data_IF_349664264177
#
_entry.id   IF_349664264177
#
_cell.length_a   1.000
_cell.length_b   1.000
_cell.length_c   1.000
_cell.angle_alpha   90.00
_cell.angle_beta   90.00
_cell.angle_gamma   90.00
#
_symmetry.space_group_name_H-M   'P 1'
#
loop_
_entity.id
_entity.type
_entity.pdbx_description
1 polymer ?
#
# COMPACT_ATOMS: atom_id res chain seq x y z
N UNK A 1 1.73 -24.12 10.37
CA UNK A 1 2.32 -25.38 9.09
C UNK A 1 2.03 -23.94 8.45
N UNK A 2 3.01 -23.00 7.68
CA UNK A 2 3.51 -22.01 7.14
C UNK A 2 2.72 -21.95 5.72
N UNK A 3 1.53 -21.09 5.91
CA UNK A 3 0.86 -20.96 4.77
C UNK A 3 1.02 -19.52 4.11
N UNK A 4 1.69 -19.72 2.96
CA UNK A 4 2.42 -18.48 1.60
C UNK A 4 0.70 -18.19 1.38
N UNK A 5 1.12 -16.70 1.99
CA UNK A 5 0.06 -15.58 0.87
C UNK A 5 0.48 -15.28 -0.35
N UNK A 6 -0.25 -15.66 -1.67
CA UNK A 6 -0.19 -15.74 -2.80
C UNK A 6 -0.42 -14.48 -3.17
N UNK A 7 0.46 -12.94 -3.61
CA UNK A 7 -0.15 -12.15 -3.62
C UNK A 7 1.34 -11.00 -4.20
N UNK A 8 1.95 -11.68 -5.63
CA UNK A 8 2.98 -10.81 -6.34
C UNK A 8 4.20 -11.51 -5.64
N UNK A 9 4.33 -12.78 -5.71
CA UNK A 9 5.69 -13.09 -5.47
C UNK A 9 6.53 -13.44 -7.27
N UNK A 10 6.82 -12.43 -7.88
CA UNK A 10 7.89 -12.63 -9.31
C UNK A 10 9.13 -12.34 -8.11
N UNK A 11 9.05 -14.15 -7.43
CA UNK A 11 10.40 -14.67 -6.80
C UNK A 11 11.85 -15.01 -8.57
N UNK A 12 10.87 -15.20 -9.72
CA UNK A 12 11.57 -15.64 -10.34
C UNK A 12 12.71 -14.34 -11.44
N UNK A 13 13.81 -14.93 -10.91
CA UNK A 13 15.13 -14.58 -11.40
C UNK A 13 16.26 -13.66 -9.65
N UNK A 14 15.38 -13.59 -8.87
CA UNK A 14 17.04 -12.71 -7.55
C UNK A 14 17.89 -13.11 -7.74
N UNK A 15 17.84 -14.59 -7.63
CA UNK A 15 18.94 -15.85 -7.70
C UNK A 15 19.20 -15.95 -9.17
N UNK A 16 19.21 -16.09 -9.70
CA UNK A 16 19.96 -16.28 -11.13
C UNK A 16 20.47 -14.75 -11.59
N UNK A 17 20.25 -13.36 -11.53
CA UNK A 17 20.16 -12.17 -11.26
C UNK A 17 21.70 -12.13 -10.36
N UNK A 18 21.40 -12.36 -8.99
CA UNK A 18 22.79 -12.70 -8.17
C UNK A 18 23.61 -13.74 -8.40
N UNK A 19 23.68 -14.86 -9.25
CA UNK A 19 24.03 -15.89 -9.48
C UNK A 19 25.11 -15.55 -10.89
N UNK A 20 24.54 -13.97 -11.88
CA UNK A 20 25.10 -14.25 -13.16
C UNK A 20 26.47 -12.77 -12.73
N UNK A 21 25.34 -12.02 -11.55
CA UNK A 21 26.39 -10.83 -10.85
C UNK A 21 27.64 -11.34 -10.35
N UNK A 22 27.67 -12.29 -9.26
CA UNK A 22 28.41 -13.04 -8.54
C UNK A 22 29.67 -13.95 -9.62
N UNK A 23 29.10 -14.14 -10.79
CA UNK A 23 29.88 -15.30 -11.61
C UNK A 23 31.02 -14.17 -12.21
N UNK A 24 30.16 -12.97 -12.87
CA UNK A 24 31.34 -11.79 -13.41
C UNK A 24 31.90 -11.17 -12.42
N UNK A 25 32.37 -10.90 -10.97
CA UNK A 25 32.66 -10.03 -10.61
C UNK A 25 33.82 -11.77 -10.27
N UNK A 26 33.43 -12.87 -10.00
CA UNK A 26 34.56 -13.73 -10.12
C UNK A 26 35.81 -14.33 -11.43
N UNK A 27 34.86 -14.09 -11.79
CA UNK A 27 35.53 -13.98 -13.29
C UNK A 27 36.92 -12.75 -14.00
N UNK A 28 36.00 -11.84 -13.46
CA UNK A 28 37.17 -10.21 -13.51
C UNK A 28 38.01 -10.49 -12.36
N UNK A 29 38.31 -11.18 -11.13
CA UNK A 29 39.10 -11.99 -10.41
C UNK A 29 39.69 -12.30 -10.79
N UNK A 30 39.64 -13.89 -11.34
CA UNK A 30 40.61 -14.54 -11.84
C UNK A 30 41.13 -13.85 -13.23
N UNK A 31 40.08 -13.28 -13.82
CA UNK A 31 41.28 -12.49 -14.71
C UNK A 31 42.60 -11.32 -14.38
N UNK A 32 42.16 -10.82 -13.21
CA UNK A 32 43.05 -10.39 -12.36
C UNK A 32 44.18 -10.75 -11.61
N UNK A 33 44.29 -11.98 -11.26
CA UNK A 33 45.10 -12.79 -10.74
C UNK A 33 45.98 -13.64 -11.61
N UNK A 34 45.32 -13.75 -13.08
CA UNK A 34 45.52 -14.21 -13.90
C UNK A 34 46.96 -13.43 -14.55
N UNK A 35 46.40 -12.14 -15.03
CA UNK A 35 47.25 -10.84 -15.17
C UNK A 35 48.61 -10.84 -13.87
N UNK A 36 48.43 -10.79 -12.68
CA UNK A 36 49.10 -10.98 -11.67
C UNK A 36 50.10 -12.19 -11.71
N UNK A 37 49.62 -13.24 -12.12
CA UNK A 37 50.21 -13.94 -12.16
C UNK A 37 51.48 -14.03 -13.63
N UNK A 38 51.21 -13.75 -14.43
CA UNK A 38 51.79 -13.20 -15.64
C UNK A 38 53.00 -12.21 -15.07
N UNK A 39 52.42 -11.16 -14.37
CA UNK A 39 53.63 -9.91 -13.67
C UNK A 39 54.62 -10.59 -13.30
N UNK A 40 54.68 -11.90 -12.13
CA UNK A 40 55.50 -12.53 -11.36
C UNK A 40 56.65 -13.61 -12.04
N UNK A 41 56.30 -13.57 -13.25
CA UNK A 41 57.36 -14.57 -14.44
C UNK A 41 58.27 -13.52 -14.61
N UNK A 42 59.62 -14.15 -14.22
CA UNK A 42 60.85 -13.48 -14.21
C UNK A 42 61.42 -13.27 -15.82
N UNK A 43 61.41 -11.72 -16.15
CA UNK A 43 61.97 -11.15 -17.52
C UNK A 43 61.27 -10.38 -18.09
N UNK A 44 60.25 -9.08 -17.47
CA UNK A 44 60.26 -8.05 -18.22
C UNK A 44 60.29 -6.66 -18.08
N UNK A 45 61.08 -5.61 -18.29
CA UNK A 45 61.71 -4.22 -18.03
C UNK A 45 60.39 -3.74 -17.02
N UNK A 46 61.16 -2.61 -16.54
CA UNK A 46 60.90 -1.57 -15.15
C UNK A 46 59.62 -0.76 -15.96
N UNK A 47 59.68 -0.48 -17.10
CA UNK A 47 58.18 0.21 -17.37
C UNK A 47 56.94 -0.29 -17.90
N UNK A 48 57.24 -1.89 -18.01
CA UNK A 48 55.65 -2.69 -18.10
C UNK A 48 55.53 -2.68 -16.71
N UNK A 49 55.85 -3.16 -15.44
CA UNK A 49 55.62 -3.50 -14.38
C UNK A 49 54.86 -2.20 -14.11
N UNK A 50 55.26 -1.32 -14.03
CA UNK A 50 54.46 0.16 -13.41
C UNK A 50 53.11 0.45 -14.05
N UNK A 51 53.25 0.37 -15.45
CA UNK A 51 52.15 0.01 -16.09
C UNK A 51 50.84 -0.83 -15.83
N UNK A 52 51.43 -2.03 -15.55
CA UNK A 52 50.52 -3.14 -15.40
C UNK A 52 50.05 -2.96 -13.69
N UNK A 53 51.15 -2.64 -13.04
CA UNK A 53 50.57 -2.64 -11.72
C UNK A 53 49.19 -1.29 -11.51
N UNK A 54 49.36 -0.57 -12.27
CA UNK A 54 48.54 0.44 -12.21
C UNK A 54 47.31 0.41 -12.65
N UNK A 55 47.15 -0.64 -13.69
CA UNK A 55 46.04 -1.59 -14.48
C UNK A 55 45.32 -2.17 -13.14
N UNK A 56 46.32 -2.94 -12.68
CA UNK A 56 45.90 -4.13 -11.04
C UNK A 56 44.84 -3.59 -10.26
N UNK A 57 46.16 -2.25 -9.85
CA UNK A 57 45.04 -1.43 -8.72
C UNK A 57 43.64 -0.49 -9.29
N UNK A 58 43.25 -0.11 -10.41
CA UNK A 58 42.17 0.36 -11.47
C UNK A 58 41.31 -0.57 -11.47
N UNK A 59 41.59 -1.69 -11.62
CA UNK A 59 40.58 -3.05 -11.81
C UNK A 59 40.36 -3.53 -10.97
N UNK A 60 41.16 -3.67 -9.26
CA UNK A 60 40.51 -3.49 -7.58
C UNK A 60 39.99 -2.93 -7.61
N UNK A 61 39.98 -1.75 -7.76
CA UNK A 61 39.18 -0.34 -7.09
C UNK A 61 37.50 -0.63 -7.67
N UNK A 62 37.60 -0.81 -8.73
CA UNK A 62 36.51 -0.87 -9.33
C UNK A 62 35.47 -2.39 -8.99
N UNK A 63 35.92 -3.59 -8.79
CA UNK A 63 35.66 -4.58 -8.44
C UNK A 63 35.35 -4.34 -7.13
N UNK A 64 35.89 -4.07 -5.98
CA UNK A 64 35.28 -2.91 -4.54
C UNK A 64 34.17 -2.44 -4.60
N UNK A 65 34.19 -1.06 -5.20
CA UNK A 65 33.27 -0.11 -5.77
C UNK A 65 32.00 -0.95 -6.32
N UNK A 66 31.90 -1.50 -7.21
CA UNK A 66 30.61 -2.63 -7.65
C UNK A 66 29.93 -3.64 -6.67
N UNK A 67 31.28 -4.44 -5.87
CA UNK A 67 30.69 -5.21 -4.76
C UNK A 67 30.07 -4.33 -3.15
N UNK A 68 30.37 -3.01 -3.16
CA UNK A 68 29.88 -2.18 -2.04
C UNK A 68 28.31 -1.72 -2.82
N UNK A 69 28.46 -1.11 -3.94
CA UNK A 69 27.06 -0.84 -4.69
C UNK A 69 26.25 -2.33 -4.16
N UNK A 70 26.69 -3.60 -4.66
CA UNK A 70 26.00 -4.36 -4.69
C UNK A 70 25.06 -5.18 -3.54
N UNK A 71 26.22 -5.09 -2.38
CA UNK A 71 25.83 -4.68 -0.55
C UNK A 71 25.36 -4.11 -0.35
N UNK A 72 24.95 -2.98 -1.00
CA UNK A 72 24.13 -1.53 -0.66
C UNK A 72 22.39 -2.45 -1.44
N UNK A 73 22.55 -2.47 -2.43
CA UNK A 73 21.25 -2.95 -2.96
C UNK A 73 20.56 -3.84 -2.34
N UNK A 74 21.99 -5.04 -2.05
CA UNK A 74 21.25 -6.54 -1.08
C UNK A 74 20.92 -6.11 0.18
N UNK A 75 21.36 -4.67 0.72
CA UNK A 75 20.66 -4.89 2.49
C UNK A 75 19.61 -3.92 2.10
N UNK A 76 19.04 -3.32 1.19
CA UNK A 76 18.36 -2.35 0.29
C UNK A 76 16.82 -2.89 0.65
N UNK A 77 17.15 -4.50 -0.53
CA UNK A 77 16.30 -5.49 -0.80
C UNK A 77 16.08 -5.99 0.52
N UNK A 78 16.72 -6.25 1.35
CA UNK A 78 16.43 -7.16 2.57
C UNK A 78 16.10 -6.34 3.89
N UNK A 79 15.93 -5.09 3.64
CA UNK A 79 15.51 -4.04 4.74
C UNK A 79 14.06 -3.69 3.80
N UNK A 80 13.83 -4.30 3.03
CA UNK A 80 12.56 -3.91 2.39
C UNK A 80 11.06 -4.61 3.10
N UNK A 81 11.88 -4.79 4.54
CA UNK A 81 10.76 -5.36 5.27
C UNK A 81 10.84 -4.48 6.33
N UNK A 82 11.59 -3.38 6.48
CA UNK A 82 11.13 -2.29 7.58
C UNK A 82 10.99 -0.89 6.78
N UNK A 83 10.47 -1.17 5.51
CA UNK A 83 10.44 0.67 5.05
C UNK A 83 9.27 1.11 5.79
N UNK A 84 8.64 0.82 7.00
CA UNK A 84 7.35 1.30 7.79
C UNK A 84 7.47 2.53 8.09
N UNK A 85 9.02 3.13 8.35
CA UNK A 85 9.19 4.51 8.41
C UNK A 85 9.18 5.54 7.31
N UNK A 86 9.15 4.61 6.44
CA UNK A 86 8.79 5.43 4.66
C UNK A 86 7.61 5.53 4.08
N UNK A 87 6.99 4.89 4.95
CA UNK A 87 5.14 5.09 4.44
C UNK A 87 4.88 6.05 4.73
N UNK A 88 5.04 6.72 5.71
CA UNK A 88 4.78 8.59 6.12
C UNK A 88 4.87 9.54 4.71
N UNK A 89 6.37 8.95 4.57
CA UNK A 89 6.57 10.64 3.78
C UNK A 89 6.18 10.00 2.20
N UNK A 90 5.92 9.11 2.09
CA UNK A 90 5.38 8.55 1.06
C UNK A 90 3.99 9.08 0.86
N UNK A 91 2.89 8.79 1.97
CA UNK A 91 1.69 9.49 2.29
C UNK A 91 1.69 10.74 1.65
N UNK A 92 2.68 11.58 2.08
CA UNK A 92 2.33 13.46 2.42
C UNK A 92 3.33 13.53 0.73
N UNK A 93 4.00 12.47 0.16
CA UNK A 93 3.98 12.94 -1.45
C UNK A 93 3.07 12.61 -2.07
N UNK A 94 1.93 11.64 -2.51
CA UNK A 94 1.03 11.08 -2.83
C UNK A 94 0.23 12.24 -2.59
N UNK A 95 -0.37 12.71 -1.31
CA UNK A 95 -1.27 13.87 -1.26
C UNK A 95 -0.36 15.23 -1.96
N UNK A 96 0.44 15.72 -2.21
CA UNK A 96 0.76 16.81 -2.40
C UNK A 96 0.69 16.65 -3.93
N UNK A 97 1.38 15.29 -4.12
CA UNK A 97 0.78 15.51 -5.84
C UNK A 97 0.08 15.13 -6.67
N UNK A 98 -1.10 14.66 -6.00
CA UNK A 98 -2.58 14.51 -6.20
C UNK A 98 -3.36 15.75 -6.81
N UNK A 99 -3.19 17.02 -6.50
CA UNK A 99 -4.23 18.19 -7.09
C UNK A 99 -3.68 18.45 -8.74
N UNK A 100 -1.97 18.22 -8.51
CA UNK A 100 -1.20 18.42 -10.10
C UNK A 100 -1.55 17.03 -10.91
N UNK A 101 -1.99 15.98 -10.47
CA UNK A 101 -2.02 15.14 -11.50
C UNK A 101 -3.87 15.08 -11.85
N UNK A 102 -4.37 16.19 -10.61
CA UNK A 102 -6.36 16.25 -11.26
C UNK A 102 -6.23 17.31 -12.50
N UNK A 103 -5.19 18.52 -12.16
CA UNK A 103 -4.92 19.26 -13.29
C UNK A 103 -4.39 19.13 -15.16
N UNK A 104 -3.39 17.88 -14.53
CA UNK A 104 -3.07 17.53 -15.57
C UNK A 104 -3.99 16.48 -16.46
N UNK A 105 -4.85 15.63 -15.70
CA UNK A 105 -5.81 14.65 -15.82
C UNK A 105 -6.63 15.34 -16.42
N UNK A 106 -7.67 16.39 -16.36
CA UNK A 106 -8.48 17.49 -16.65
C UNK A 106 -8.01 18.28 -17.98
N UNK A 107 -6.55 18.41 -17.99
CA UNK A 107 -5.91 18.98 -19.46
C UNK A 107 -6.02 17.63 -20.59
N UNK A 108 -5.54 16.86 -20.48
CA UNK A 108 -5.50 15.05 -20.85
C UNK A 108 -7.04 14.72 -21.07
N UNK A 109 -7.65 15.23 -20.90
CA UNK A 109 -9.41 14.86 -20.68
C UNK A 109 -10.12 13.49 -19.89
N UNK A 110 -9.13 13.04 -19.29
CA UNK A 110 -9.40 11.73 -18.68
C UNK A 110 -10.50 12.27 -17.42
N UNK A 111 -11.17 11.31 -17.62
CA UNK A 111 -12.26 11.00 -16.60
C UNK A 111 -11.88 11.29 -14.81
N UNK A 112 -12.71 12.31 -13.85
CA UNK A 112 -11.90 12.64 -12.73
C UNK A 112 -12.03 11.72 -12.11
N UNK A 113 -13.29 11.05 -12.09
CA UNK A 113 -13.18 9.77 -11.11
C UNK A 113 -12.60 8.48 -10.98
N UNK A 114 -12.29 8.10 -12.12
CA UNK A 114 -11.26 7.27 -12.53
C UNK A 114 -9.65 7.61 -11.87
N UNK A 115 -9.43 8.72 -11.80
CA UNK A 115 -8.31 9.53 -11.26
C UNK A 115 -8.28 9.32 -9.85
N UNK A 116 -9.51 9.54 -8.78
CA UNK A 116 -9.86 9.38 -7.81
C UNK A 116 -9.70 8.24 -7.27
N UNK A 117 -10.60 6.91 -8.29
CA UNK A 117 -10.72 5.74 -7.70
C UNK A 117 -9.09 5.29 -7.84
N UNK A 118 -8.58 5.26 -8.95
CA UNK A 118 -6.64 4.74 -8.86
C UNK A 118 -6.01 5.15 -7.44
N UNK A 119 -6.44 6.76 -6.86
CA UNK A 119 -6.05 7.08 -6.02
C UNK A 119 -6.37 6.29 -4.57
N UNK A 120 -7.26 6.28 -4.12
CA UNK A 120 -8.32 5.08 -3.33
C UNK A 120 -7.43 3.82 -3.46
N UNK A 121 -7.11 3.20 -4.55
CA UNK A 121 -6.38 2.08 -4.76
C UNK A 121 -4.69 2.25 -4.19
N UNK A 122 -4.00 2.73 -4.59
CA UNK A 122 -2.80 3.48 -4.35
C UNK A 122 -2.71 2.99 -3.07
N UNK A 123 -3.68 4.22 -2.07
CA UNK A 123 -3.13 4.35 -0.71
C UNK A 123 -4.05 3.43 -0.09
N UNK A 124 -5.35 2.62 -0.32
CA UNK A 124 -5.50 0.95 0.10
C UNK A 124 -3.98 0.03 -0.31
N UNK A 125 -3.43 0.02 -1.11
CA UNK A 125 -2.01 -0.45 -1.09
C UNK A 125 -1.25 -0.57 -0.30
N UNK A 126 -0.94 0.63 -0.11
CA UNK A 126 -0.19 1.60 0.89
C UNK A 126 -0.85 0.89 2.39
N UNK A 127 -2.01 0.92 2.51
CA UNK A 127 -2.52 0.89 3.88
C UNK A 127 -2.04 -0.54 3.99
N UNK A 128 -2.39 -1.65 2.96
CA UNK A 128 -2.16 -3.36 3.28
C UNK A 128 -0.71 -3.41 2.82
N UNK A 129 0.16 -2.91 2.47
CA UNK A 129 1.68 -3.07 2.86
C UNK A 129 2.29 -2.31 4.80
N UNK A 130 1.46 -2.10 5.16
CA UNK A 130 1.98 -2.21 6.79
C UNK A 130 0.84 -3.34 7.44
N UNK A 131 1.80 -3.60 8.65
CA UNK A 131 1.49 -5.05 9.16
C UNK A 131 0.04 -3.96 10.43
N UNK A 132 -1.06 -4.09 10.47
CA UNK A 132 -1.90 -4.09 11.36
C UNK A 132 -2.51 -5.15 12.39
N UNK A 133 -2.59 -5.55 13.15
CA UNK A 133 -3.37 -5.99 14.54
C UNK A 133 -4.25 -5.36 15.64
N UNK A 134 -5.70 -5.12 14.72
CA UNK A 134 -6.19 -4.58 16.22
C UNK A 134 -7.43 -5.37 16.30
N UNK A 135 -7.58 -4.52 18.02
CA UNK A 135 -9.10 -4.90 18.32
C UNK A 135 -10.26 -4.60 17.54
N UNK A 136 -11.49 -5.37 18.14
CA UNK A 136 -12.76 -4.59 17.16
C UNK A 136 -12.78 -3.20 17.67
N UNK A 137 -12.37 -3.24 18.59
CA UNK A 137 -13.08 -1.64 19.60
C UNK A 137 -12.41 -0.67 18.95
N UNK A 138 -10.89 -0.50 18.40
CA UNK A 138 -10.26 0.34 17.89
C UNK A 138 -10.00 0.54 16.22
N UNK A 139 -11.07 -0.08 15.39
CA UNK A 139 -11.61 -0.02 14.34
C UNK A 139 -12.46 0.75 14.94
N UNK A 140 -12.90 1.41 13.35
CA UNK A 140 -14.18 2.28 13.16
C UNK A 140 -14.55 2.22 11.42
N UNK A 141 -15.99 1.47 11.18
CA UNK A 141 -16.26 1.33 9.74
C UNK A 141 -17.42 3.13 10.13
N UNK A 142 -16.96 3.65 8.88
CA UNK A 142 -17.67 4.63 8.62
C UNK A 142 -18.32 3.92 7.17
N UNK A 143 -19.79 4.30 7.09
CA UNK A 143 -20.54 4.26 5.91
C UNK A 143 -21.36 5.72 5.62
N UNK A 144 -22.14 5.62 4.74
CA UNK A 144 -22.39 7.22 3.92
C UNK A 144 -24.03 6.75 4.34
N UNK A 145 -25.04 7.63 4.61
CA UNK A 145 -26.25 7.78 4.50
C UNK A 145 -27.04 7.20 2.98
N UNK A 146 -25.90 7.25 1.86
CA UNK A 146 -26.43 7.52 0.75
C UNK A 146 -27.00 5.51 0.60
N UNK A 147 -26.35 5.16 1.37
CA UNK A 147 -26.77 3.62 1.17
C UNK A 147 -28.22 3.50 1.67
N UNK A 148 -29.05 3.97 2.68
CA UNK A 148 -30.12 4.28 2.98
C UNK A 148 -31.26 3.99 1.70
N UNK A 149 -32.65 3.62 1.85
CA UNK A 149 -33.26 3.47 1.03
C UNK A 149 -33.59 4.95 1.00
N UNK A 150 -34.18 5.84 -0.12
CA UNK A 150 -34.46 7.25 0.34
C UNK A 150 -36.51 7.42 0.60
N UNK A 151 -36.61 6.38 0.69
CA UNK A 151 -38.31 5.77 1.15
C UNK A 151 -37.96 5.47 2.35
N UNK A 152 -36.97 4.78 2.85
CA UNK A 152 -37.12 4.43 4.56
C UNK A 152 -37.46 5.47 6.23
N UNK A 153 -38.58 5.16 6.15
CA UNK A 153 -39.23 6.24 7.28
C UNK A 153 -38.35 6.21 8.81
N UNK A 154 -37.26 5.43 8.96
CA UNK A 154 -36.46 5.23 9.74
C UNK A 154 -34.77 5.84 10.02
N UNK A 155 -34.75 7.51 9.79
CA UNK A 155 -33.44 8.13 9.33
C UNK A 155 -32.65 7.30 10.10
N UNK A 156 -31.49 7.12 10.01
CA UNK A 156 -30.13 6.53 10.18
C UNK A 156 -29.13 8.25 10.31
N UNK A 157 -29.03 9.08 10.39
CA UNK A 157 -27.97 10.07 9.88
C UNK A 157 -27.52 10.67 11.18
N UNK A 158 -28.04 10.19 12.26
CA UNK A 158 -27.50 10.53 13.89
C UNK A 158 -27.26 8.81 14.42
N UNK A 159 -28.22 8.10 14.47
CA UNK A 159 -27.84 7.06 15.00
C UNK A 159 -28.35 5.58 13.91
N UNK A 160 -27.15 5.24 13.87
CA UNK A 160 -27.23 4.17 12.67
C UNK A 160 -28.40 3.04 13.57
N UNK A 161 -28.09 2.50 14.33
CA UNK A 161 -28.90 1.64 15.26
C UNK A 161 -30.51 1.68 14.79
N UNK A 162 -31.15 2.98 14.42
CA UNK A 162 -32.55 3.11 14.14
C UNK A 162 -33.09 2.21 12.72
N UNK A 163 -32.25 1.67 12.27
CA UNK A 163 -32.29 0.69 11.11
C UNK A 163 -33.07 -0.75 11.66
N UNK A 164 -34.21 -0.55 10.98
CA UNK A 164 -34.96 -1.70 11.52
C UNK A 164 -34.69 -3.15 10.59
N UNK A 165 -33.70 -3.02 10.14
CA UNK A 165 -33.14 -4.54 9.15
C UNK A 165 -34.30 -5.45 8.26
N UNK A 166 -35.17 -3.91 7.65
CA UNK A 166 -36.20 -4.51 6.61
C UNK A 166 -35.64 -4.85 5.35
N UNK A 167 -34.41 -5.52 5.23
CA UNK A 167 -33.84 -5.74 4.18
C UNK A 167 -34.26 -5.18 2.60
N UNK A 168 -34.74 -4.55 2.56
CA UNK A 168 -34.40 -2.83 1.52
C UNK A 168 -33.51 -1.77 0.82
N UNK A 169 -32.69 -1.71 2.01
CA UNK A 169 -31.17 -1.53 1.53
C UNK A 169 -30.22 -2.11 2.21
N UNK A 170 -28.87 -1.90 1.97
CA UNK A 170 -27.65 -2.77 2.68
C UNK A 170 -27.25 -2.71 3.46
N UNK A 171 -27.82 -1.43 4.51
CA UNK A 171 -27.57 -1.26 6.07
C UNK A 171 -27.84 -1.96 6.74
N UNK A 172 -29.11 -2.96 6.48
CA UNK A 172 -29.18 -4.11 7.40
C UNK A 172 -27.80 -5.23 7.43
N UNK A 173 -27.40 -5.34 6.16
CA UNK A 173 -26.45 -5.92 6.07
C UNK A 173 -24.91 -5.62 6.84
N UNK A 174 -24.89 -4.52 6.89
CA UNK A 174 -23.75 -3.64 7.31
C UNK A 174 -23.89 -4.08 8.61
N UNK A 175 -24.70 -3.80 9.29
CA UNK A 175 -24.83 -3.55 10.56
C UNK A 175 -25.12 -5.44 11.29
N UNK A 176 -25.32 -6.41 10.42
CA UNK A 176 -25.06 -7.73 10.62
C UNK A 176 -23.49 -8.25 10.62
N UNK A 177 -22.88 -7.17 9.66
CA UNK A 177 -21.07 -7.71 9.38
C UNK A 177 -20.83 -7.28 10.63
N UNK A 178 -21.18 -5.64 11.46
CA UNK A 178 -21.02 -4.87 12.64
C UNK A 178 -20.99 -6.28 13.67
N UNK A 179 -22.11 -6.57 13.95
CA UNK A 179 -22.48 -7.85 15.09
C UNK A 179 -21.50 -8.70 15.29
N UNK A 180 -21.63 -9.19 13.64
CA UNK A 180 -20.54 -10.43 13.86
C UNK A 180 -19.07 -10.29 14.18
N UNK A 181 -18.45 -9.07 13.97
CA UNK A 181 -17.09 -8.83 13.88
C UNK A 181 -17.05 -7.96 15.12
N UNK A 182 -17.76 -7.34 15.72
CA UNK A 182 -17.74 -6.52 17.06
C UNK A 182 -17.64 -5.51 16.85
N UNK A 183 -17.14 -4.47 15.83
CA UNK A 183 -16.75 -3.73 15.68
C UNK A 183 -17.48 -2.14 15.63
N UNK A 184 -17.23 -1.16 15.83
CA UNK A 184 -17.56 0.40 16.09
C UNK A 184 -18.12 0.90 14.58
N UNK A 185 -19.65 0.74 14.60
CA UNK A 185 -19.90 1.58 12.86
C UNK A 185 -20.76 2.87 13.18
N UNK A 186 -20.48 3.68 12.28
CA UNK A 186 -20.90 5.21 12.60
C UNK A 186 -21.46 5.59 10.79
N UNK A 187 -22.65 6.65 10.41
CA UNK A 187 -23.36 6.97 9.43
C UNK A 187 -22.53 8.29 9.63
N UNK A 188 -21.54 8.34 8.30
CA UNK A 188 -21.03 10.09 7.77
C UNK A 188 -22.22 10.25 6.66
N UNK A 189 -22.77 11.31 7.07
CA UNK A 189 -23.57 12.35 6.18
C UNK A 189 -22.32 13.29 4.92
N UNK A 190 -21.13 13.46 5.62
CA UNK A 190 -19.94 13.90 4.82
C UNK A 190 -18.89 14.15 5.53
N UNK A 191 -17.79 14.85 5.19
CA UNK A 191 -16.63 15.09 5.91
C UNK A 191 -16.72 15.46 7.11
N UNK A 192 -17.43 16.33 8.15
CA UNK A 192 -17.66 16.82 8.77
C UNK A 192 -17.80 16.02 10.15
N UNK A 193 -19.28 15.29 9.43
CA UNK A 193 -19.86 14.27 10.18
C UNK A 193 -18.47 13.09 10.60
N UNK A 194 -17.55 12.68 9.47
CA UNK A 194 -16.82 11.93 9.75
C UNK A 194 -15.34 12.46 10.66
N UNK A 195 -15.32 13.38 10.38
CA UNK A 195 -14.22 14.10 11.32
C UNK A 195 -14.47 13.96 12.50
N UNK A 196 -15.80 14.24 12.92
CA UNK A 196 -16.38 14.49 14.48
C UNK A 196 -16.53 13.22 15.24
N UNK A 197 -16.78 12.26 14.39
CA UNK A 197 -16.61 10.58 14.81
C UNK A 197 -15.25 10.04 15.16
N UNK A 198 -14.43 10.47 13.98
CA UNK A 198 -13.07 10.11 14.53
C UNK A 198 -12.53 10.57 15.44
N UNK A 199 -13.20 12.10 15.78
CA UNK A 199 -12.59 12.43 16.89
C UNK A 199 -12.82 11.57 18.37
N UNK A 200 -14.15 11.32 18.11
CA UNK A 200 -15.09 11.17 19.02
C UNK A 200 -14.35 9.54 19.86
N UNK A 201 -14.42 8.21 18.54
CA UNK A 201 -14.18 7.54 18.70
C UNK A 201 -13.04 7.01 19.11
N UNK A 202 -11.88 8.15 18.42
CA UNK A 202 -10.32 8.08 18.80
C UNK A 202 -9.87 6.40 18.11
N UNK A 203 -10.09 5.93 16.62
CA UNK A 203 -9.87 4.71 16.12
C UNK A 203 -8.42 4.59 15.64
N UNK A 204 -7.49 3.73 15.93
CA UNK A 204 -6.53 3.33 14.87
C UNK A 204 -6.65 3.39 13.69
N UNK A 205 -7.87 3.03 13.30
CA UNK A 205 -8.00 2.45 11.72
C UNK A 205 -9.54 2.70 11.10
N UNK A 206 -9.39 2.92 9.88
CA UNK A 206 -10.93 3.35 9.18
C UNK A 206 -11.07 2.64 8.14
N UNK A 207 -12.25 1.82 8.04
CA UNK A 207 -13.18 1.46 6.83
C UNK A 207 -14.02 2.23 6.54
N UNK A 208 -13.45 3.38 5.42
CA UNK A 208 -14.49 3.75 5.24
C UNK A 208 -15.26 3.55 3.84
N UNK A 209 -16.49 3.86 3.63
CA UNK A 209 -17.29 3.67 2.64
C UNK A 209 -18.14 4.87 1.64
N UNK A 210 -17.70 4.89 1.09
CA UNK A 210 -17.98 6.35 0.12
C UNK A 210 -17.78 6.14 -1.01
N UNK A 211 -18.24 7.76 -1.96
CA UNK A 211 -18.07 7.47 -3.45
C UNK A 211 -16.53 8.10 -3.42
N UNK A 212 -16.11 8.13 -5.13
CA UNK A 212 -14.56 8.37 -5.07
C UNK A 212 -14.11 9.63 -4.56
N UNK A 213 -15.32 10.82 -4.65
CA UNK A 213 -15.32 12.14 -4.15
C UNK A 213 -14.75 12.25 -2.57
N UNK A 214 -15.52 11.70 -2.02
CA UNK A 214 -15.76 11.29 -0.19
C UNK A 214 -14.70 10.75 0.09
N UNK A 215 -14.44 9.40 -0.30
CA UNK A 215 -13.07 8.31 0.07
C UNK A 215 -11.86 9.57 -0.37
N UNK A 216 -11.85 9.96 -1.39
CA UNK A 216 -10.57 10.85 -1.63
C UNK A 216 -9.86 12.14 -0.37
N UNK A 217 -11.07 12.69 -0.35
CA UNK A 217 -11.18 13.79 0.73
C UNK A 217 -11.13 13.44 1.89
N UNK A 218 -11.53 12.59 2.23
CA UNK A 218 -11.42 11.90 3.87
C UNK A 218 -10.26 11.59 4.24
N UNK A 219 -9.48 10.32 2.88
CA UNK A 219 -8.23 9.59 3.31
C UNK A 219 -6.76 11.07 3.66
N UNK A 220 -7.46 11.94 2.43
CA UNK A 220 -5.95 13.29 2.67
C UNK A 220 -6.30 13.52 4.28
N UNK A 221 -7.35 14.08 4.72
CA UNK A 221 -7.94 14.76 5.75
C UNK A 221 -7.35 14.11 6.62
N UNK A 222 -7.55 12.74 6.57
CA UNK A 222 -7.46 11.36 7.79
C UNK A 222 -5.64 11.47 8.18
N UNK A 223 -4.77 11.99 7.49
CA UNK A 223 -3.48 11.50 7.71
C UNK A 223 -2.77 11.79 9.19
N UNK A 224 -2.59 10.82 10.05
CA UNK A 224 -2.19 10.14 9.84
C UNK A 224 -2.85 8.34 9.95
N UNK A 225 -3.95 8.53 10.22
CA UNK A 225 -4.62 7.64 10.43
C UNK A 225 -4.99 6.43 9.12
N UNK A 226 -4.44 5.41 9.12
CA UNK A 226 -4.96 4.25 8.41
C UNK A 226 -6.45 4.24 7.70
N UNK A 227 -6.33 4.51 6.79
CA UNK A 227 -7.56 4.34 6.17
C UNK A 227 -8.05 3.54 4.92
N UNK A 228 -8.82 1.93 4.90
CA UNK A 228 -8.96 1.54 4.07
C UNK A 228 -10.68 2.04 3.46
N UNK A 229 -10.11 2.62 1.98
CA UNK A 229 -11.69 2.99 1.27
C UNK A 229 -12.36 2.03 0.33
N UNK A 230 -13.95 1.95 1.12
CA UNK A 230 -14.48 1.05 -0.33
C UNK A 230 -15.39 1.71 -1.22
N UNK A 231 -14.82 1.59 -2.11
CA UNK A 231 -16.14 2.30 -3.16
C UNK A 231 -17.26 1.62 -3.25
N UNK A 232 -18.36 3.04 -3.32
CA UNK A 232 -20.03 2.68 -3.33
C UNK A 232 -20.65 2.68 -4.82
N UNK A 233 -21.39 1.90 -5.07
CA UNK A 233 -21.70 1.68 -6.86
C UNK A 233 -22.67 2.75 -6.21
N UNK A 234 -22.75 3.65 -7.55
CA UNK A 234 -24.31 4.56 -8.36
C UNK A 234 -25.20 4.15 -8.88
N UNK A 235 -25.88 3.28 -9.06
CA UNK A 235 -26.96 2.97 -9.80
C UNK A 235 -27.85 3.99 -10.11
N UNK A 236 -28.44 4.48 -9.43
CA UNK A 236 -29.55 5.73 -9.75
C UNK A 236 -29.17 7.43 -9.21
N UNK A 237 -27.57 7.13 -9.48
CA UNK A 237 -27.24 8.48 -9.80
C UNK A 237 -26.19 9.07 -8.60
N UNK A 238 -25.99 10.10 -8.34
CA UNK A 238 -24.67 11.21 -7.12
C UNK A 238 -25.74 10.42 -5.75
N UNK A 239 -25.38 10.29 -4.72
CA UNK A 239 -25.72 9.97 -3.33
C UNK A 239 -27.32 9.89 -3.14
N UNK A 240 -27.58 8.84 -4.07
CA UNK A 240 -28.93 8.06 -4.17
C UNK A 240 -28.99 6.60 -3.87
N UNK A 241 -29.52 5.91 -3.07
CA UNK A 241 -29.80 4.61 -3.05
C UNK A 241 -28.51 3.71 -3.84
N UNK A 242 -27.88 4.10 -3.52
CA UNK A 242 -26.06 3.91 -3.48
C UNK A 242 -26.17 2.24 -2.89
N UNK A 243 -24.83 1.48 -3.78
CA UNK A 243 -24.88 -0.07 -3.13
C UNK A 243 -23.67 -0.44 -3.07
N UNK A 244 -23.23 -0.89 -1.97
CA UNK A 244 -22.33 -1.58 -1.49
C UNK A 244 -22.22 -3.56 -1.50
N UNK A 245 -21.19 -3.84 -2.45
CA UNK A 245 -20.74 -5.13 -1.89
C UNK A 245 -20.54 -5.49 -0.39
N UNK A 246 -20.82 -6.18 0.16
CA UNK A 246 -20.82 -6.82 2.14
C UNK A 246 -19.47 -7.22 2.00
N UNK A 247 -19.71 -8.14 1.11
CA UNK A 247 -18.22 -9.21 0.69
C UNK A 247 -16.55 -7.90 0.67
N UNK A 248 -16.85 -6.61 0.25
CA UNK A 248 -15.72 -5.80 0.15
C UNK A 248 -15.27 -5.37 1.76
N UNK A 249 -16.20 -5.17 2.24
CA UNK A 249 -16.05 -3.99 3.55
C UNK A 249 -15.77 -5.28 4.66
N UNK A 250 -16.33 -6.41 4.59
CA UNK A 250 -15.82 -7.63 5.35
C UNK A 250 -14.02 -8.01 4.77
N UNK A 251 -13.75 -7.98 3.75
CA UNK A 251 -12.14 -8.13 3.56
C UNK A 251 -11.45 -7.02 4.09
N UNK A 252 -11.87 -5.84 4.30
CA UNK A 252 -11.16 -4.76 4.64
C UNK A 252 -10.89 -4.80 6.22
N UNK A 253 -12.16 -5.39 6.74
CA UNK A 253 -12.26 -5.80 7.93
C UNK A 253 -11.18 -7.12 8.52
N UNK A 254 -11.24 -7.83 7.93
CA UNK A 254 -10.74 -9.16 8.13
C UNK A 254 -9.04 -8.80 7.96
N UNK A 255 -8.72 -7.78 6.90
CA UNK A 255 -7.48 -7.31 7.26
C UNK A 255 -6.60 -6.62 8.45
N UNK A 256 -7.65 -5.85 8.78
CA UNK A 256 -7.15 -5.47 10.36
C UNK A 256 -7.41 -5.85 11.44
N UNK A 257 -8.58 -7.26 11.14
CA UNK A 257 -8.81 -7.75 12.74
C UNK A 257 -7.74 -8.97 12.89
N UNK A 258 -7.05 -9.66 11.57
CA UNK A 258 -6.63 -10.64 11.60
C UNK A 258 -7.05 -11.92 11.90
N UNK A 259 -7.97 -12.30 11.66
CA UNK A 259 -9.27 -13.29 12.31
C UNK A 259 -8.04 -14.86 11.27
N UNK A 260 -7.30 -15.69 11.78
CA UNK A 260 -7.01 -16.72 11.22
C UNK A 260 -8.61 -17.55 10.95
N UNK A 261 -8.21 -18.24 10.02
CA UNK A 261 -9.70 -18.71 9.38
C UNK A 261 -11.07 -19.46 10.36
N UNK A 262 -11.97 -18.36 10.66
CA UNK A 262 -13.34 -19.82 11.33
C UNK A 262 -13.89 -20.58 10.11
N UNK A 263 -13.37 -21.73 9.84
CA UNK A 263 -13.47 -23.22 9.09
C UNK A 263 -12.99 -23.83 9.22
#
# INVERSE_FOLDING_TARGET
>A
MKVSIPYIQNYVRKRLFLGLLGGSLLLVGLFAFALWYIIFYPGQSLMNQSLVLALVIFLSVTVVLAALGMAGMLLTLLASRRLSFLQGPMRVGVNIFFPIIIGLGKLLKIDVDRIKRSFIEVNNQMVRASLFRLAPEQLLVLVPHCLQNTQCPHKITVEIDNCRRCGKCCIGNLLALRDRWGVRMGVATGGTLARKLIRDYRPRAVVAVACERDLTSGIQDSNPLPVLGVTNERPFGPCQNTFIDTCKVEEALNFFLEREGGR
#
